data_IF_499523356613
#
_entry.id   IF_499523356613
#
_cell.length_a   1.000
_cell.length_b   1.000
_cell.length_c   1.000
_cell.angle_alpha   90.00
_cell.angle_beta   90.00
_cell.angle_gamma   90.00
#
_symmetry.space_group_name_H-M   'P 1'
#
loop_
_entity.id
_entity.type
_entity.pdbx_description
1 polymer ?
#
# COMPACT_ATOMS: atom_id res chain seq x y z
N UNK A 1 -7.69 -41.97 45.38
CA UNK A 1 -9.03 -40.33 45.44
C UNK A 1 -8.28 -40.53 43.88
N UNK A 2 -9.15 -41.44 42.54
CA UNK A 2 -8.60 -40.98 41.16
C UNK A 2 -9.21 -39.36 40.57
N UNK A 3 -8.78 -38.70 40.13
CA UNK A 3 -9.71 -37.67 38.87
C UNK A 3 -8.97 -38.10 37.74
N UNK A 4 -10.32 -38.46 37.32
CA UNK A 4 -10.43 -38.26 35.59
C UNK A 4 -10.50 -36.66 34.91
N UNK A 5 -9.46 -36.88 34.28
CA UNK A 5 -9.42 -34.77 33.91
C UNK A 5 -9.83 -35.70 32.01
N UNK A 6 -10.72 -35.52 31.37
CA UNK A 6 -10.83 -36.00 29.68
C UNK A 6 -9.61 -34.69 29.37
N UNK A 7 -8.90 -35.33 28.41
CA UNK A 7 -7.55 -34.88 27.69
C UNK A 7 -8.06 -34.09 26.51
N UNK A 8 -8.16 -32.29 26.09
CA UNK A 8 -8.51 -31.39 25.59
C UNK A 8 -8.00 -32.04 23.96
N UNK A 9 -8.86 -31.56 23.37
CA UNK A 9 -8.47 -32.13 21.65
C UNK A 9 -7.62 -30.95 20.89
N UNK A 10 -6.15 -31.35 21.37
CA UNK A 10 -5.05 -30.45 20.60
C UNK A 10 -4.62 -29.84 19.45
N UNK A 11 -4.94 -31.36 18.68
CA UNK A 11 -5.41 -31.41 17.17
C UNK A 11 -6.41 -30.36 16.65
N UNK A 12 -7.27 -30.20 17.36
CA UNK A 12 -8.52 -29.70 16.32
C UNK A 12 -8.35 -28.05 16.92
N UNK A 13 -7.51 -27.69 17.94
CA UNK A 13 -7.66 -26.51 18.60
C UNK A 13 -6.35 -26.13 17.48
N UNK A 14 -5.16 -26.34 17.09
CA UNK A 14 -4.31 -26.43 16.34
C UNK A 14 -4.86 -25.76 14.85
N UNK A 15 -5.18 -26.56 14.02
CA UNK A 15 -6.54 -26.49 12.80
C UNK A 15 -7.12 -25.47 13.05
N UNK A 16 -7.82 -24.88 14.25
CA UNK A 16 -8.87 -24.09 14.34
C UNK A 16 -7.60 -23.00 13.86
N UNK A 17 -6.84 -22.74 14.68
CA UNK A 17 -5.97 -21.80 15.10
C UNK A 17 -5.35 -21.05 13.79
N UNK A 18 -4.99 -22.39 12.66
CA UNK A 18 -4.14 -22.05 11.86
C UNK A 18 -5.29 -21.28 10.96
N UNK A 19 -6.32 -21.70 10.39
CA UNK A 19 -7.43 -21.13 9.65
C UNK A 19 -7.96 -19.72 10.13
N UNK A 20 -8.05 -19.59 11.70
CA UNK A 20 -8.31 -17.92 12.08
C UNK A 20 -6.74 -16.98 11.85
N UNK A 21 -6.12 -17.78 12.07
CA UNK A 21 -5.16 -16.71 11.90
C UNK A 21 -4.35 -16.52 10.29
N UNK A 22 -4.77 -17.27 9.73
CA UNK A 22 -4.71 -17.03 8.06
C UNK A 22 -5.94 -15.92 7.50
N UNK A 23 -6.79 -16.31 8.04
CA UNK A 23 -7.90 -15.02 8.10
C UNK A 23 -7.69 -13.67 8.15
N UNK A 24 -7.13 -13.86 9.78
CA UNK A 24 -7.09 -12.55 10.63
C UNK A 24 -5.62 -11.89 9.72
N UNK A 25 -4.65 -12.19 9.17
CA UNK A 25 -3.57 -11.98 8.32
C UNK A 25 -4.09 -11.21 7.56
N UNK A 26 -4.81 -11.78 6.37
CA UNK A 26 -5.21 -11.61 5.08
C UNK A 26 -5.51 -10.45 5.26
N UNK A 27 -6.54 -9.42 6.54
CA UNK A 27 -7.40 -8.58 6.34
C UNK A 27 -6.78 -7.84 7.27
N UNK A 28 -5.92 -8.25 8.40
CA UNK A 28 -4.81 -7.05 8.97
C UNK A 28 -3.93 -6.46 8.36
N UNK A 29 -3.25 -7.62 7.02
CA UNK A 29 -2.04 -6.88 6.54
C UNK A 29 -2.28 -5.64 5.36
N UNK A 30 -3.80 -6.27 4.96
CA UNK A 30 -4.19 -5.48 4.21
C UNK A 30 -4.83 -4.31 4.40
N UNK A 31 -5.40 -3.61 5.36
CA UNK A 31 -5.34 -2.71 6.33
C UNK A 31 -4.16 -2.13 6.64
N UNK A 32 -3.47 -2.49 6.93
CA UNK A 32 -2.04 -1.81 7.47
C UNK A 32 -1.43 -1.35 6.13
N UNK A 33 -1.28 -1.89 4.58
CA UNK A 33 -1.21 -1.14 3.72
C UNK A 33 -1.99 0.01 2.98
N UNK A 34 -3.83 0.20 3.17
CA UNK A 34 -4.35 0.84 2.87
C UNK A 34 -4.13 1.94 3.92
N UNK A 35 -3.92 1.99 5.38
CA UNK A 35 -3.37 2.79 6.15
C UNK A 35 -1.93 3.64 6.16
N UNK A 36 -1.14 2.90 5.33
CA UNK A 36 -0.20 3.77 4.29
C UNK A 36 -0.51 5.01 3.79
N UNK A 37 -2.04 4.86 3.14
CA UNK A 37 -2.70 5.96 2.55
C UNK A 37 -2.89 7.42 3.01
N UNK A 38 -3.56 6.98 4.04
CA UNK A 38 -3.83 7.88 5.22
C UNK A 38 -3.22 8.07 5.96
N UNK A 39 -1.74 7.30 6.48
CA UNK A 39 -0.48 8.03 6.95
C UNK A 39 0.48 8.99 6.10
N UNK A 40 0.17 8.64 4.74
CA UNK A 40 1.02 9.11 3.68
C UNK A 40 1.85 8.67 3.75
N UNK A 41 2.59 7.54 4.29
CA UNK A 41 3.28 6.94 4.79
C UNK A 41 4.17 5.37 4.88
N UNK A 42 4.97 4.87 4.85
CA UNK A 42 4.97 3.67 5.16
C UNK A 42 5.45 3.12 6.33
N UNK A 43 4.97 2.55 7.21
CA UNK A 43 5.53 1.95 8.35
C UNK A 43 6.60 0.71 8.19
N UNK A 44 7.76 0.79 8.48
CA UNK A 44 8.25 -0.54 8.53
C UNK A 44 9.45 -0.73 10.30
N UNK A 45 10.23 -0.64 10.58
CA UNK A 45 10.84 -0.35 11.74
C UNK A 45 10.40 0.90 12.12
N UNK A 46 10.33 2.06 11.28
CA UNK A 46 10.07 3.42 11.69
C UNK A 46 9.05 3.84 10.78
N UNK A 47 8.49 4.69 10.94
CA UNK A 47 7.58 5.48 9.72
C UNK A 47 8.17 6.29 8.41
N UNK A 48 7.87 6.05 7.48
CA UNK A 48 8.83 6.76 6.44
C UNK A 48 7.56 7.72 6.00
N UNK A 49 7.72 9.00 6.33
CA UNK A 49 6.78 10.04 5.32
C UNK A 49 7.23 10.14 3.61
N UNK A 50 5.97 9.92 3.18
CA UNK A 50 6.31 10.21 1.71
C UNK A 50 6.41 11.47 1.54
N UNK A 51 7.70 12.28 -0.19
CA UNK A 51 7.77 13.12 -0.44
C UNK A 51 6.29 13.98 -0.55
N UNK A 52 6.32 15.01 -0.09
CA UNK A 52 5.58 15.80 -0.43
C UNK A 52 5.52 16.53 -1.92
N UNK A 53 4.15 17.04 -2.22
CA UNK A 53 4.21 17.47 -3.76
C UNK A 53 5.02 19.15 -4.14
N UNK A 54 5.67 18.92 -4.92
CA UNK A 54 6.76 20.22 -5.30
C UNK A 54 5.66 21.18 -5.94
N UNK A 55 5.96 22.50 -5.48
CA UNK A 55 5.54 23.89 -5.15
C UNK A 55 5.56 23.84 -6.71
N UNK A 56 4.69 24.70 -7.44
CA UNK A 56 3.31 24.83 -7.11
C UNK A 56 2.28 24.06 -7.07
N UNK A 57 2.17 23.61 -5.96
CA UNK A 57 0.69 22.38 -5.88
C UNK A 57 -0.46 22.56 -6.73
N UNK A 58 -0.74 21.92 -7.40
CA UNK A 58 -2.25 22.45 -8.48
C UNK A 58 -3.81 21.69 -8.05
N UNK A 59 -2.88 21.14 -6.91
CA UNK A 59 -4.36 20.62 -5.85
C UNK A 59 -4.10 20.71 -4.40
N UNK A 60 -4.47 21.63 -3.77
CA UNK A 60 -3.89 22.03 -2.45
C UNK A 60 -5.10 20.88 -1.36
N UNK A 61 -4.46 21.12 -0.64
CA UNK A 61 -5.78 20.20 0.23
C UNK A 61 -5.56 18.53 0.10
N UNK A 62 -5.54 18.14 -1.25
CA UNK A 62 -5.86 16.32 -1.76
C UNK A 62 -4.41 15.61 -0.70
N UNK A 63 -4.26 14.82 -0.54
CA UNK A 63 -4.24 13.64 -0.38
C UNK A 63 -3.18 13.19 -0.81
N UNK A 64 -2.15 12.77 -0.69
CA UNK A 64 -1.10 12.04 -1.74
C UNK A 64 -1.55 10.73 -2.25
N UNK A 65 -1.50 10.37 -3.11
CA UNK A 65 -1.90 9.34 -4.23
C UNK A 65 -3.16 8.80 -4.13
N UNK A 66 -4.05 9.66 -3.16
CA UNK A 66 -5.47 9.57 -2.84
C UNK A 66 -6.72 10.37 -4.33
N UNK A 67 -6.53 10.55 -5.26
CA UNK A 67 -7.47 11.35 -6.39
C UNK A 67 -8.58 11.01 -6.39
N UNK A 68 -8.66 9.60 -6.70
CA UNK A 68 -10.29 8.68 -6.91
C UNK A 68 -10.14 7.57 -6.21
N UNK A 69 -9.19 7.39 -5.29
CA UNK A 69 -9.05 6.23 -4.27
C UNK A 69 -9.04 4.74 -5.21
N UNK A 70 -8.63 5.08 -6.43
CA UNK A 70 -8.32 3.70 -7.56
C UNK A 70 -7.20 3.08 -7.09
N UNK A 71 -5.97 3.89 -6.51
CA UNK A 71 -5.07 3.09 -6.39
C UNK A 71 -4.94 2.18 -5.05
N UNK A 72 -5.59 3.02 -3.59
CA UNK A 72 -5.99 2.62 -2.82
C UNK A 72 -6.66 1.18 -2.48
N UNK A 73 -7.96 1.36 -3.57
CA UNK A 73 -8.78 0.11 -3.69
C UNK A 73 -8.65 -0.89 -4.79
N UNK A 74 -7.57 -0.59 -5.30
CA UNK A 74 -6.36 -1.39 -5.97
C UNK A 74 -6.19 -2.30 -5.64
N UNK A 75 -5.50 -2.18 -4.31
CA UNK A 75 -4.79 -3.24 -3.36
C UNK A 75 -5.81 -4.46 -2.43
N UNK A 76 -5.53 -5.87 -3.10
CA UNK A 76 -6.20 -7.28 -2.67
C UNK A 76 -4.92 -8.23 -2.27
N UNK A 77 -5.22 -9.32 -1.98
CA UNK A 77 -4.92 -10.43 -1.57
C UNK A 77 -4.74 -10.71 -3.05
N UNK A 78 -3.76 -11.30 -3.93
CA UNK A 78 -3.93 -12.03 -4.57
C UNK A 78 -4.03 -13.50 -4.90
N UNK A 79 -3.40 -13.99 -3.47
CA UNK A 79 -3.28 -15.55 -3.34
C UNK A 79 -3.44 -16.02 -1.89
N UNK A 80 -3.72 -16.99 -1.34
CA UNK A 80 -3.47 -17.24 -0.26
C UNK A 80 -3.85 -18.71 0.38
N UNK A 81 -2.75 -19.54 0.51
CA UNK A 81 -3.10 -20.98 1.27
C UNK A 81 -2.61 -21.22 2.59
N UNK A 82 -2.27 -21.91 2.89
CA UNK A 82 -1.69 -22.46 4.63
C UNK A 82 -0.32 -21.84 4.70
N UNK A 83 0.33 -22.02 3.74
CA UNK A 83 2.18 -21.44 4.12
C UNK A 83 2.57 -20.15 3.37
N UNK A 84 1.71 -19.35 2.57
CA UNK A 84 2.23 -18.20 1.99
C UNK A 84 0.89 -17.26 1.82
N UNK A 85 0.75 -15.74 1.79
CA UNK A 85 -0.35 -15.25 1.72
C UNK A 85 0.20 -13.89 0.69
N UNK A 86 -0.15 -13.91 -0.36
CA UNK A 86 0.61 -13.11 -1.51
C UNK A 86 -0.39 -11.71 -1.81
N UNK A 87 0.25 -10.74 -1.47
CA UNK A 87 -0.92 -8.78 -1.79
C UNK A 87 -0.04 -8.60 -3.14
N UNK A 88 -1.22 -7.76 -3.26
CA UNK A 88 -0.52 -6.78 -4.85
C UNK A 88 -1.64 -6.12 -4.87
N UNK A 89 -1.34 -4.96 -6.25
CA UNK A 89 -2.56 -4.22 -7.04
C UNK A 89 -2.56 -4.57 -8.16
N UNK A 90 -3.53 -4.25 -8.58
CA UNK A 90 -4.03 -4.45 -10.35
C UNK A 90 -4.01 -3.47 -10.83
N UNK A 91 -3.33 -1.85 -9.94
CA UNK A 91 -2.90 -0.86 -10.74
C UNK A 91 -2.36 -1.02 -11.60
N UNK A 92 -2.28 -0.51 -12.54
CA UNK A 92 -0.81 -0.83 -13.80
C UNK A 92 0.63 -0.18 -13.18
N UNK A 93 0.08 1.16 -12.71
CA UNK A 93 1.40 2.33 -12.22
C UNK A 93 1.86 1.96 -10.76
N UNK A 94 1.13 1.06 -10.18
CA UNK A 94 1.15 0.72 -8.72
C UNK A 94 2.96 0.63 -8.16
N UNK A 95 3.61 -0.49 -9.07
CA UNK A 95 5.00 -0.65 -8.45
C UNK A 95 5.78 1.02 -8.59
N UNK A 96 5.46 1.41 -9.91
CA UNK A 96 6.40 2.52 -10.09
C UNK A 96 6.15 3.58 -9.24
N UNK A 97 4.88 3.88 -8.28
CA UNK A 97 4.61 4.57 -6.90
C UNK A 97 5.19 3.78 -5.89
N UNK A 98 5.29 2.52 -5.60
CA UNK A 98 6.15 1.48 -4.62
C UNK A 98 7.22 1.62 -4.34
N UNK A 99 7.84 1.80 -5.79
CA UNK A 99 9.39 1.57 -5.67
C UNK A 99 10.14 3.05 -6.02
N UNK A 100 9.09 3.86 -6.56
CA UNK A 100 9.93 4.84 -7.62
C UNK A 100 10.25 4.60 -9.00
N UNK A 101 11.23 5.15 -9.40
CA UNK A 101 11.56 5.10 -10.38
C UNK A 101 11.88 6.31 -11.60
N UNK A 102 12.56 5.69 -12.42
CA UNK A 102 12.79 6.81 -13.40
C UNK A 102 11.81 6.35 -14.79
N UNK A 103 10.77 7.28 -15.63
CA UNK A 103 10.30 6.81 -16.85
C UNK A 103 10.18 8.17 -18.01
N UNK A 104 10.22 7.42 -19.25
CA UNK A 104 10.47 7.82 -20.51
C UNK A 104 9.10 8.16 -20.91
N UNK A 105 8.55 9.30 -21.38
CA UNK A 105 7.45 9.56 -21.35
C UNK A 105 7.54 10.54 -22.94
N UNK A 106 6.77 9.62 -23.68
CA UNK A 106 6.39 10.08 -25.22
C UNK A 106 5.55 11.65 -25.00
N UNK A 107 6.10 12.87 -25.81
CA UNK A 107 5.16 13.89 -26.12
C UNK A 107 4.98 13.26 -27.18
N UNK A 108 3.32 13.73 -26.70
CA UNK A 108 2.31 13.27 -27.84
C UNK A 108 1.69 14.69 -28.25
N UNK A 109 0.85 15.00 -29.46
CA UNK A 109 0.09 16.62 -30.25
C UNK A 109 -1.25 16.26 -28.50
N UNK A 110 -1.51 15.22 -28.49
CA UNK A 110 -2.65 15.54 -27.12
C UNK A 110 -1.85 16.21 -25.74
N UNK A 111 -0.65 15.68 -25.20
CA UNK A 111 0.14 16.60 -24.43
C UNK A 111 0.22 17.89 -24.10
N UNK A 112 1.18 17.82 -25.68
CA UNK A 112 1.02 19.44 -26.15
C UNK A 112 0.16 20.37 -26.04
N UNK A 113 -1.35 19.78 -26.47
CA UNK A 113 -2.47 20.64 -26.15
C UNK A 113 -2.81 21.07 -25.15
N UNK A 114 -2.59 19.64 -23.36
CA UNK A 114 -3.13 19.91 -22.48
C UNK A 114 -2.24 20.60 -21.74
N UNK A 115 -0.94 20.80 -22.45
CA UNK A 115 0.12 21.92 -21.49
C UNK A 115 -0.22 23.05 -22.02
N UNK A 116 -0.37 23.35 -23.18
CA UNK A 116 -1.51 25.04 -22.97
C UNK A 116 -2.39 24.90 -22.60
N UNK A 117 -3.38 23.87 -22.22
CA UNK A 117 -4.80 24.21 -21.21
C UNK A 117 -3.98 24.52 -20.32
N UNK A 118 -2.95 23.96 -19.48
CA UNK A 118 -2.29 24.24 -18.32
C UNK A 118 -1.74 25.60 -17.70
N UNK A 119 -0.98 25.92 -19.34
CA UNK A 119 -0.48 27.56 -19.39
C UNK A 119 -1.63 28.34 -18.99
N UNK A 120 -2.77 28.37 -19.83
CA UNK A 120 -3.82 28.92 -20.23
C UNK A 120 -4.64 29.26 -18.95
N UNK A 121 -4.68 27.92 -17.65
CA UNK A 121 -5.85 28.01 -16.52
C UNK A 121 -4.30 28.59 -15.19
N UNK A 122 -3.22 28.22 -14.97
CA UNK A 122 -2.64 28.57 -14.33
C UNK A 122 -1.75 29.63 -14.37
N UNK A 123 -1.51 30.09 -15.41
CA UNK A 123 -0.50 31.29 -15.88
C UNK A 123 0.97 31.05 -15.73
N UNK A 124 0.88 29.56 -15.25
CA UNK A 124 2.62 29.06 -14.96
C UNK A 124 3.57 29.09 -16.25
N UNK A 125 4.89 29.86 -16.22
CA UNK A 125 5.19 29.69 -17.66
C UNK A 125 5.79 28.18 -17.98
N UNK A 126 6.15 27.54 -16.82
CA UNK A 126 6.70 26.08 -17.42
C UNK A 126 5.69 24.94 -18.04
N UNK A 127 4.74 25.57 -18.11
CA UNK A 127 3.69 24.57 -18.97
C UNK A 127 3.92 25.25 -20.41
N UNK A 128 3.83 26.32 -20.94
CA UNK A 128 3.96 27.11 -22.13
C UNK A 128 5.37 26.79 -22.69
N UNK A 129 6.65 26.50 -21.81
CA UNK A 129 7.89 25.57 -21.79
C UNK A 129 7.93 24.72 -22.48
N UNK A 130 6.99 23.81 -21.77
CA UNK A 130 6.61 22.32 -22.27
C UNK A 130 5.80 22.01 -23.61
N UNK A 131 4.67 23.08 -23.82
CA UNK A 131 4.58 22.99 -24.62
C UNK A 131 4.88 23.66 -26.35
N UNK A 132 5.90 24.10 -25.68
CA UNK A 132 7.02 24.69 -27.02
C UNK A 132 7.98 23.61 -27.41
N UNK A 133 8.85 23.06 -26.20
CA UNK A 133 9.82 22.02 -26.61
C UNK A 133 9.77 21.18 -27.67
N UNK A 134 10.81 21.55 -28.38
CA UNK A 134 11.26 20.21 -29.32
C UNK A 134 11.59 19.21 -28.87
N UNK A 135 11.29 18.49 -27.92
CA UNK A 135 11.34 17.04 -27.66
C UNK A 135 10.13 16.43 -27.26
N UNK A 136 10.86 14.79 -27.63
CA UNK A 136 9.67 13.89 -27.92
C UNK A 136 9.54 13.32 -26.86
N UNK A 137 10.48 12.99 -25.76
CA UNK A 137 10.36 12.17 -24.60
C UNK A 137 10.85 12.86 -23.22
N UNK A 138 9.91 13.49 -22.35
CA UNK A 138 10.16 13.76 -20.98
C UNK A 138 10.60 12.65 -19.98
N UNK A 139 11.66 12.56 -19.35
CA UNK A 139 11.91 11.92 -18.44
C UNK A 139 11.85 12.27 -17.51
N UNK A 140 11.10 11.65 -16.45
CA UNK A 140 10.43 12.06 -14.93
C UNK A 140 10.73 11.04 -14.10
N UNK A 141 11.51 11.61 -12.80
CA UNK A 141 11.90 10.59 -11.59
C UNK A 141 10.82 10.87 -10.98
N UNK A 142 10.41 9.56 -10.45
CA UNK A 142 8.83 9.47 -9.67
C UNK A 142 9.91 9.06 -8.60
N UNK A 143 9.36 10.11 -7.27
CA UNK A 143 9.82 9.04 -5.63
C UNK A 143 9.68 7.91 -5.05
N UNK A 144 10.11 7.72 -4.42
CA UNK A 144 9.33 6.47 -3.75
C UNK A 144 8.55 6.60 -2.78
N UNK A 145 6.87 6.06 -3.06
CA UNK A 145 5.95 6.17 -2.09
C UNK A 145 5.29 4.58 -1.73
N UNK A 146 6.10 4.30 -0.96
CA UNK A 146 5.78 2.78 -0.33
C UNK A 146 4.53 2.75 0.33
N UNK A 147 3.93 1.68 0.13
CA UNK A 147 2.95 1.55 0.51
C UNK A 147 2.02 -0.08 0.87
N UNK A 148 3.46 -0.94 0.15
CA UNK A 148 2.96 -2.39 0.12
C UNK A 148 4.44 -2.79 0.24
N UNK A 149 4.64 -3.86 1.22
CA UNK A 149 6.62 -4.49 1.23
C UNK A 149 6.40 -4.87 2.90
N UNK A 150 7.49 -5.57 3.19
CA UNK A 150 7.37 -6.31 4.34
C UNK A 150 8.11 -5.00 5.55
N UNK A 151 7.24 -5.64 6.60
CA UNK A 151 7.47 -4.16 7.44
C UNK A 151 7.18 -5.35 8.89
N UNK A 152 8.46 -4.85 9.59
CA UNK A 152 8.72 -5.36 10.87
C UNK A 152 7.47 -5.33 12.25
N UNK A 153 7.03 -3.43 12.09
CA UNK A 153 5.81 -3.40 12.90
C UNK A 153 4.49 -4.17 12.51
N UNK A 154 3.92 -4.58 11.47
CA UNK A 154 3.15 -5.42 10.86
C UNK A 154 3.29 -6.57 11.40
N UNK A 155 4.59 -7.39 11.36
CA UNK A 155 4.68 -8.40 11.36
C UNK A 155 4.42 -8.77 13.24
N UNK A 156 4.76 -8.32 14.13
CA UNK A 156 4.99 -7.63 15.32
C UNK A 156 3.41 -7.39 15.89
N UNK A 157 2.12 -7.30 15.30
CA UNK A 157 0.89 -7.05 15.53
C UNK A 157 0.18 -8.33 15.12
N UNK A 158 0.83 -9.13 14.05
CA UNK A 158 0.17 -10.44 13.81
C UNK A 158 0.78 -11.28 15.21
N UNK A 159 2.08 -11.15 15.69
CA UNK A 159 2.29 -12.28 16.24
C UNK A 159 1.72 -11.81 18.31
N UNK A 160 1.46 -10.78 18.29
CA UNK A 160 0.96 -10.41 19.45
C UNK A 160 -0.20 -10.48 19.41
N UNK A 161 -1.37 -10.52 18.11
CA UNK A 161 -2.59 -10.76 17.74
C UNK A 161 -2.86 -12.61 18.37
N UNK A 162 -1.73 -13.27 17.24
CA UNK A 162 -1.82 -14.80 17.65
C UNK A 162 -1.35 -14.77 18.72
N UNK A 163 -0.52 -15.00 19.64
CA UNK A 163 -0.40 -15.05 21.04
C UNK A 163 -1.59 -14.46 21.81
N UNK A 164 -1.85 -13.37 22.12
CA UNK A 164 -3.59 -13.88 22.30
C UNK A 164 -4.68 -14.69 22.45
N UNK A 165 -4.43 -14.67 20.75
CA UNK A 165 -5.71 -15.51 20.63
C UNK A 165 -5.51 -17.42 21.54
N UNK A 166 -4.21 -17.57 20.88
CA UNK A 166 -4.08 -18.55 21.41
C UNK A 166 -4.19 -18.62 23.55
N UNK A 167 -3.53 -17.84 24.16
CA UNK A 167 -3.93 -17.25 25.30
C UNK A 167 -5.40 -17.43 25.66
N UNK A 168 -5.69 -17.12 25.12
CA UNK A 168 -7.62 -17.18 25.63
C UNK A 168 -7.90 -18.45 25.17
N UNK A 169 -7.81 -19.26 24.20
CA UNK A 169 -8.26 -20.27 24.23
C UNK A 169 -7.96 -21.28 25.36
N UNK A 170 -6.65 -21.15 25.33
CA UNK A 170 -6.14 -21.95 27.02
C UNK A 170 -6.84 -21.65 28.07
N UNK A 171 -7.16 -20.61 28.26
CA UNK A 171 -7.82 -20.30 29.35
C UNK A 171 -9.44 -20.94 29.50
N UNK A 172 -9.56 -21.38 28.19
CA UNK A 172 -11.42 -21.54 28.11
C UNK A 172 -10.77 -23.32 28.12
N UNK A 173 -10.16 -23.72 28.03
CA UNK A 173 -10.01 -25.37 28.43
C UNK A 173 -10.45 -25.85 29.67
#
# INVERSE_FOLDING_TARGET
>A
MEVQTPMPDFEGIAAEAIDKARRYAMVYCLNYFKDSFRKQGFTDHSFDAWEKRVSPDYRPGGALLISTSFLLESIKVLSGNKRQIVFGSYAPYAGLHNEGGTVQIKITAKSRKYFWYMFKKTKDEKWKWMALSKKNVITFKMPKRQFIGESAKMMEGLDDWFFEFIVQKFKNL
#
